data_IF_512119574883
#
_entry.id   IF_512119574883
#
_cell.length_a   1.000
_cell.length_b   1.000
_cell.length_c   1.000
_cell.angle_alpha   90.00
_cell.angle_beta   90.00
_cell.angle_gamma   90.00
#
_symmetry.space_group_name_H-M   'P 1'
#
loop_
_entity.id
_entity.type
_entity.pdbx_description
1 polymer ?
#
# COMPACT_ATOMS: atom_id res chain seq x y z
N UNK A 1 0.10 8.34 -33.25
CA UNK A 1 -0.15 9.39 -32.89
C UNK A 1 1.22 9.27 -31.21
N UNK A 2 2.20 10.37 -31.47
CA UNK A 2 3.24 10.24 -30.54
C UNK A 2 2.55 9.90 -28.75
N UNK A 3 3.43 8.60 -28.41
CA UNK A 3 3.42 8.76 -27.29
C UNK A 3 3.99 10.19 -26.45
N UNK A 4 2.50 9.67 -25.19
CA UNK A 4 2.82 11.85 -24.76
C UNK A 4 4.06 11.00 -23.51
N UNK A 5 4.90 12.21 -23.72
CA UNK A 5 6.39 11.91 -22.83
C UNK A 5 5.51 12.43 -21.23
N UNK A 6 5.93 11.92 -20.25
CA UNK A 6 5.67 12.21 -19.38
C UNK A 6 6.54 13.70 -18.81
N UNK A 7 5.65 14.25 -17.94
CA UNK A 7 5.97 15.69 -17.55
C UNK A 7 7.25 15.71 -17.38
N UNK A 8 8.20 16.83 -17.41
CA UNK A 8 9.37 16.85 -16.75
C UNK A 8 9.53 16.77 -15.20
N UNK A 9 8.07 16.78 -14.53
CA UNK A 9 8.65 16.61 -13.16
C UNK A 9 8.39 15.19 -12.31
N UNK A 10 8.19 13.87 -13.64
CA UNK A 10 8.59 12.76 -13.52
C UNK A 10 9.43 12.14 -13.82
N UNK A 11 10.12 12.33 -12.81
CA UNK A 11 11.78 11.68 -13.05
C UNK A 11 12.15 10.87 -12.13
N UNK A 12 12.56 9.54 -12.60
CA UNK A 12 13.26 8.72 -11.37
C UNK A 12 14.34 8.74 -11.89
N UNK A 13 15.27 8.21 -10.70
CA UNK A 13 16.87 7.70 -10.94
C UNK A 13 16.99 6.33 -11.57
N UNK A 14 17.82 5.99 -12.28
CA UNK A 14 17.74 4.56 -12.94
C UNK A 14 18.63 3.66 -11.76
N UNK A 15 18.16 2.06 -11.68
CA UNK A 15 18.49 1.85 -10.54
C UNK A 15 20.06 0.84 -11.08
N UNK A 16 21.19 1.74 -9.87
CA UNK A 16 22.43 1.38 -10.50
C UNK A 16 23.46 1.32 -9.29
N UNK A 17 23.09 1.23 -8.31
CA UNK A 17 23.51 1.23 -7.06
C UNK A 17 23.72 -0.54 -6.46
N UNK A 18 24.77 -0.43 -5.97
CA UNK A 18 25.67 -2.06 -5.27
C UNK A 18 24.39 -2.60 -4.65
N UNK A 19 24.05 -1.60 -3.41
CA UNK A 19 23.13 -2.11 -2.60
C UNK A 19 21.22 -2.12 -3.94
N UNK A 20 20.95 -1.75 -4.65
CA UNK A 20 19.71 -2.10 -5.15
C UNK A 20 19.97 -3.68 -5.62
N UNK A 21 21.15 -3.94 -6.73
CA UNK A 21 21.66 -5.30 -6.84
C UNK A 21 21.75 -6.12 -5.88
N UNK A 22 22.01 -6.10 -4.16
CA UNK A 22 22.18 -6.63 -3.32
C UNK A 22 20.80 -7.35 -2.85
N UNK A 23 19.85 -6.44 -2.44
CA UNK A 23 18.46 -5.80 -2.21
C UNK A 23 17.79 -7.36 -3.31
N UNK A 24 17.93 -7.03 -4.58
CA UNK A 24 17.43 -7.67 -5.79
C UNK A 24 18.01 -9.26 -5.44
N UNK A 25 19.25 -9.55 -4.93
CA UNK A 25 19.81 -10.84 -4.77
C UNK A 25 19.35 -11.59 -3.34
N UNK A 26 18.85 -10.94 -2.32
CA UNK A 26 18.44 -11.57 -1.18
C UNK A 26 16.79 -11.90 -1.52
N UNK A 27 16.32 -10.88 -2.20
CA UNK A 27 14.54 -11.34 -2.63
C UNK A 27 14.70 -12.57 -3.15
N UNK A 28 15.46 -12.43 -4.48
CA UNK A 28 15.16 -13.87 -5.34
C UNK A 28 15.76 -14.75 -4.56
N UNK A 29 17.03 -15.16 -4.06
CA UNK A 29 17.39 -16.26 -2.95
C UNK A 29 16.30 -16.36 -2.25
N UNK A 30 15.17 -15.73 -1.77
CA UNK A 30 14.50 -15.98 -0.65
C UNK A 30 13.12 -16.76 -1.69
N UNK A 31 13.03 -16.32 -2.51
CA UNK A 31 11.58 -16.35 -3.61
C UNK A 31 10.67 -15.74 -2.82
N UNK A 32 11.03 -14.23 -3.00
CA UNK A 32 10.31 -13.60 -2.04
C UNK A 32 9.44 -12.75 -3.53
N UNK A 33 8.23 -12.23 -3.50
CA UNK A 33 8.01 -11.32 -4.20
C UNK A 33 7.66 -9.94 -3.70
N UNK A 34 7.84 -8.89 -4.30
CA UNK A 34 7.53 -7.45 -3.55
C UNK A 34 6.61 -6.37 -4.80
N UNK A 35 5.76 -6.01 -4.37
CA UNK A 35 4.98 -4.76 -5.05
C UNK A 35 5.99 -3.52 -5.45
N UNK A 36 7.11 -3.60 -5.53
CA UNK A 36 8.15 -2.48 -6.16
C UNK A 36 8.46 -3.54 -7.54
N UNK A 37 8.42 -4.83 -7.51
CA UNK A 37 8.33 -5.23 -8.56
C UNK A 37 7.30 -5.31 -10.05
N UNK A 38 6.57 -6.34 -8.95
CA UNK A 38 5.58 -6.82 -9.62
C UNK A 38 4.48 -5.53 -10.02
N UNK A 39 4.11 -4.23 -9.32
CA UNK A 39 3.52 -3.18 -9.77
C UNK A 39 4.54 -2.11 -10.82
N UNK A 40 5.65 -2.42 -11.56
CA UNK A 40 6.79 -1.41 -12.00
C UNK A 40 6.79 -0.06 -11.36
N UNK A 41 7.15 -0.37 -9.93
CA UNK A 41 7.26 0.80 -8.88
C UNK A 41 8.21 1.93 -9.57
N UNK A 42 7.97 3.46 -9.82
CA UNK A 42 9.18 3.64 -10.58
C UNK A 42 10.08 4.18 -9.08
N UNK A 43 10.09 4.13 -7.83
CA UNK A 43 10.78 4.12 -6.96
C UNK A 43 11.88 2.77 -6.40
N UNK A 44 11.34 1.94 -7.44
CA UNK A 44 12.35 0.66 -7.03
C UNK A 44 13.71 1.00 -7.07
N UNK A 45 14.28 1.67 -7.73
CA UNK A 45 15.85 2.30 -7.77
C UNK A 45 16.20 3.01 -6.44
N UNK A 46 15.62 3.69 -5.90
CA UNK A 46 15.59 4.77 -4.84
C UNK A 46 15.70 3.61 -3.34
N UNK A 47 14.18 2.89 -3.69
CA UNK A 47 14.22 2.13 -2.33
C UNK A 47 14.69 1.04 -2.30
N UNK A 48 15.05 0.46 -3.02
CA UNK A 48 16.27 -0.69 -3.11
C UNK A 48 17.58 -0.23 -2.51
N UNK A 49 18.07 1.07 -3.48
CA UNK A 49 19.16 1.29 -2.93
C UNK A 49 19.85 1.90 -1.43
N UNK A 50 18.55 1.83 -0.85
CA UNK A 50 18.18 2.25 0.64
C UNK A 50 18.14 1.22 1.67
N UNK A 51 18.03 -0.57 1.08
CA UNK A 51 17.61 -1.72 1.15
C UNK A 51 16.18 -1.70 1.96
N UNK A 52 15.21 -1.18 1.35
CA UNK A 52 13.92 -0.69 1.49
C UNK A 52 12.82 -1.61 0.54
N UNK A 53 12.02 -2.48 0.59
CA UNK A 53 10.86 -3.11 -0.41
C UNK A 53 9.81 -3.53 0.43
N UNK A 54 8.42 -3.39 -0.21
CA UNK A 54 7.70 -3.89 0.00
C UNK A 54 7.04 -4.86 -0.24
N UNK A 55 7.08 -5.86 0.66
CA UNK A 55 6.54 -7.51 0.36
C UNK A 55 5.35 -7.03 0.01
N UNK A 56 5.34 -8.23 -0.68
CA UNK A 56 3.94 -8.93 -1.49
C UNK A 56 3.64 -10.63 -0.92
N UNK A 57 3.12 -10.32 -0.21
CA UNK A 57 2.57 -11.72 0.45
C UNK A 57 1.46 -12.61 -0.48
N UNK A 58 1.58 -14.26 -0.42
CA UNK A 58 0.35 -15.19 -1.09
C UNK A 58 0.71 -15.03 -2.52
N UNK A 59 2.10 -15.21 -3.07
CA UNK A 59 2.23 -15.06 -4.27
C UNK A 59 2.10 -14.03 -5.51
N UNK A 60 1.88 -13.85 -6.72
CA UNK A 60 2.12 -12.74 -7.87
C UNK A 60 0.83 -12.98 -8.38
N UNK A 61 -0.36 -13.45 -8.13
CA UNK A 61 -1.33 -13.63 -8.84
C UNK A 61 -2.58 -13.14 -8.27
N UNK A 62 -3.30 -12.16 -8.40
CA UNK A 62 -4.55 -10.97 -7.49
C UNK A 62 -5.64 -11.85 -8.30
N UNK A 63 -6.69 -12.33 -7.06
CA UNK A 63 -7.79 -12.64 -7.68
C UNK A 63 -9.06 -11.78 -8.12
N UNK A 64 -8.81 -10.44 -8.18
CA UNK A 64 -9.34 -9.21 -8.80
C UNK A 64 -8.68 -8.28 -9.51
N UNK A 65 -9.53 -7.59 -10.88
CA UNK A 65 -8.54 -6.93 -12.03
C UNK A 65 -8.86 -5.94 -11.90
N UNK A 66 -8.58 -5.03 -11.26
CA UNK A 66 -8.48 -3.24 -11.02
C UNK A 66 -7.70 -3.14 -12.38
N UNK A 67 -8.12 -1.80 -12.75
CA UNK A 67 -7.86 -1.72 -14.64
C UNK A 67 -6.44 -0.85 -14.16
N UNK A 68 -6.14 -0.41 -12.88
CA UNK A 68 -5.01 0.54 -12.58
C UNK A 68 -3.47 -0.32 -12.30
N UNK A 69 -4.32 -1.83 -11.92
CA UNK A 69 -2.63 -2.37 -11.35
C UNK A 69 -1.98 -3.37 -12.56
N UNK A 70 -0.86 -3.13 -12.26
CA UNK A 70 -0.29 -3.97 -13.06
C UNK A 70 0.16 -5.58 -12.56
N UNK A 71 -0.34 -5.65 -10.98
CA UNK A 71 -0.31 -7.03 -10.18
C UNK A 71 -0.96 -7.84 -11.68
N UNK A 72 -0.31 -9.97 -11.79
CA UNK A 72 -1.29 -10.33 -12.71
C UNK A 72 -2.58 -10.90 -12.01
N UNK A 73 -3.12 -11.43 -12.93
CA UNK A 73 -4.76 -11.09 -12.47
C UNK A 73 -5.38 -12.67 -12.64
N UNK A 74 -6.05 -13.38 -11.99
CA UNK A 74 -6.62 -14.77 -12.06
C UNK A 74 -6.53 -16.10 -11.18
N UNK A 75 -6.47 -17.11 -11.18
CA UNK A 75 -6.32 -18.32 -10.39
C UNK A 75 -5.30 -18.22 -9.68
N UNK A 76 -5.15 -17.82 -7.90
CA UNK A 76 -4.10 -17.93 -7.66
C UNK A 76 -3.59 -19.23 -7.12
N UNK A 77 -2.01 -19.20 -6.54
CA UNK A 77 -1.88 -20.56 -6.10
C UNK A 77 -2.41 -21.18 -4.60
N UNK A 78 -1.81 -21.79 -4.55
CA UNK A 78 -2.03 -22.26 -2.62
C UNK A 78 -0.73 -21.72 -1.83
N UNK A 79 -0.94 -20.89 -0.59
CA UNK A 79 -0.55 -20.24 0.37
C UNK A 79 0.76 -21.14 0.44
N UNK A 80 1.96 -20.55 0.50
CA UNK A 80 3.25 -21.11 1.28
C UNK A 80 3.27 -21.23 2.70
N UNK A 81 3.29 -21.83 3.59
CA UNK A 81 3.20 -21.92 4.86
C UNK A 81 4.35 -21.33 5.24
N UNK A 82 5.66 -21.32 4.55
CA UNK A 82 6.86 -21.41 4.95
C UNK A 82 7.31 -19.33 4.78
N UNK A 83 6.44 -18.94 3.69
CA UNK A 83 6.34 -17.59 3.31
C UNK A 83 6.53 -16.48 4.37
N UNK A 84 5.68 -16.52 5.30
CA UNK A 84 5.70 -15.51 6.92
C UNK A 84 7.73 -15.51 7.44
N UNK A 85 7.96 -17.30 7.43
CA UNK A 85 9.43 -16.89 7.97
C UNK A 85 10.66 -16.68 6.82
N UNK A 86 10.57 -17.11 5.73
CA UNK A 86 11.52 -16.02 4.54
C UNK A 86 11.10 -14.55 4.62
N UNK A 87 10.07 -14.13 4.81
CA UNK A 87 10.12 -12.62 5.13
C UNK A 87 11.06 -12.02 6.49
N UNK A 88 10.80 -13.35 7.70
CA UNK A 88 11.37 -12.43 8.89
C UNK A 88 12.80 -12.53 8.52
N UNK A 89 13.41 -13.66 7.53
CA UNK A 89 14.77 -13.52 7.24
C UNK A 89 15.24 -12.67 6.37
N UNK A 90 14.22 -11.89 5.68
CA UNK A 90 14.23 -11.03 4.64
C UNK A 90 14.69 -9.62 5.02
N UNK A 91 13.66 -9.54 6.25
CA UNK A 91 13.84 -7.85 7.06
C UNK A 91 15.21 -8.04 7.64
N UNK A 92 15.08 -9.19 8.32
CA UNK A 92 16.68 -9.40 9.27
C UNK A 92 17.95 -9.05 8.16
N UNK A 93 17.98 -10.05 6.78
CA UNK A 93 19.23 -9.66 6.08
C UNK A 93 19.34 -7.89 5.36
N UNK A 94 18.28 -7.71 5.25
CA UNK A 94 18.27 -6.16 4.98
C UNK A 94 18.29 -5.12 6.08
N UNK A 95 18.10 -5.89 7.32
CA UNK A 95 18.24 -4.67 8.87
C UNK A 95 17.53 -3.67 8.76
N UNK A 96 16.07 -4.32 8.78
CA UNK A 96 14.99 -3.43 8.59
C UNK A 96 14.70 -2.73 10.02
N UNK A 97 14.55 -1.49 9.82
CA UNK A 97 13.58 -1.05 11.37
C UNK A 97 12.19 -0.73 11.02
N UNK A 98 11.78 -0.65 9.77
CA UNK A 98 10.11 -0.48 9.48
C UNK A 98 10.05 -1.00 8.13
N UNK A 99 9.32 -2.17 8.18
CA UNK A 99 8.84 -2.99 7.44
C UNK A 99 7.29 -2.77 6.64
N UNK A 100 7.31 -2.79 5.31
CA UNK A 100 5.73 -2.78 4.92
C UNK A 100 5.51 -4.67 4.14
N UNK A 101 4.37 -4.87 4.60
CA UNK A 101 3.96 -5.94 3.98
C UNK A 101 2.56 -5.56 3.49
N UNK A 102 2.46 -6.33 2.15
CA UNK A 102 1.29 -6.32 1.29
C UNK A 102 0.84 -7.62 0.89
N UNK A 103 -0.35 -7.60 0.27
CA UNK A 103 -0.53 -9.13 -0.71
C UNK A 103 -1.66 -8.36 -1.92
N UNK A 104 -1.71 -9.95 -2.44
CA UNK A 104 -2.56 -9.73 -3.78
C UNK A 104 -4.18 -9.94 -3.06
N UNK A 105 -5.05 -9.79 -3.39
CA UNK A 105 -6.20 -10.14 -3.05
C UNK A 105 -6.68 -11.49 -3.02
N UNK A 106 -7.13 -12.38 -2.31
CA UNK A 106 -7.32 -13.68 -1.88
C UNK A 106 -8.67 -13.52 -1.73
N UNK A 107 -9.27 -13.10 -2.78
CA UNK A 107 -10.95 -13.19 -2.28
C UNK A 107 -11.67 -14.61 -2.67
N UNK A 108 -10.50 -15.61 -3.17
CA UNK A 108 -10.28 -17.34 -2.96
C UNK A 108 -10.46 -17.52 -1.22
N UNK A 109 -10.27 -17.13 -0.77
CA UNK A 109 -9.56 -17.45 0.61
C UNK A 109 -11.17 -17.31 1.69
N UNK A 110 -11.58 -17.98 2.29
CA UNK A 110 -12.30 -17.77 3.39
C UNK A 110 -12.41 -16.41 4.44
N UNK A 111 -10.77 -15.94 4.59
CA UNK A 111 -10.83 -15.18 5.43
C UNK A 111 -9.55 -13.97 4.80
N UNK A 112 -10.26 -14.18 3.22
CA UNK A 112 -9.07 -13.51 2.18
C UNK A 112 -7.44 -13.03 2.62
N UNK A 113 -6.72 -14.25 3.76
CA UNK A 113 -5.67 -13.96 3.81
C UNK A 113 -5.42 -13.55 4.83
N UNK A 114 -5.90 -13.17 6.21
CA UNK A 114 -5.46 -12.19 7.41
C UNK A 114 -5.03 -12.79 8.08
N UNK A 115 -5.58 -14.46 8.02
CA UNK A 115 -4.57 -15.29 8.77
C UNK A 115 -2.96 -15.19 8.66
N UNK A 116 -2.54 -15.06 7.36
CA UNK A 116 -1.49 -15.14 6.95
C UNK A 116 -0.69 -13.77 7.00
N UNK A 117 -1.29 -13.14 6.80
CA UNK A 117 -0.50 -11.10 7.34
C UNK A 117 -0.35 -11.51 8.52
N UNK A 118 -1.34 -11.85 9.67
CA UNK A 118 -1.10 -11.99 10.99
C UNK A 118 -0.02 -12.78 11.79
N UNK A 119 0.21 -14.16 10.64
CA UNK A 119 1.51 -15.26 10.95
C UNK A 119 2.98 -14.01 10.40
N UNK A 120 2.84 -13.19 9.66
CA UNK A 120 3.75 -12.60 8.86
C UNK A 120 4.25 -11.54 10.15
N UNK A 121 3.37 -10.84 10.50
CA UNK A 121 3.30 -10.18 11.49
C UNK A 121 4.16 -10.44 12.80
N UNK A 122 3.70 -12.08 13.49
CA UNK A 122 4.26 -12.50 14.19
C UNK A 122 5.48 -13.24 13.88
N UNK A 123 5.97 -13.51 12.79
CA UNK A 123 7.27 -14.05 12.11
C UNK A 123 8.23 -13.31 12.92
N UNK A 124 7.77 -11.58 12.06
CA UNK A 124 8.63 -10.88 11.96
C UNK A 124 9.36 -10.52 13.45
N UNK A 125 8.26 -10.15 14.62
CA UNK A 125 8.55 -9.61 15.61
C UNK A 125 9.41 -10.48 16.57
N UNK A 126 8.98 -12.18 16.07
CA UNK A 126 9.97 -12.51 17.25
C UNK A 126 11.15 -12.54 16.80
N UNK A 127 11.36 -12.50 15.28
CA UNK A 127 13.15 -12.30 15.47
C UNK A 127 13.51 -11.17 15.71
N UNK A 128 12.68 -9.97 15.11
CA UNK A 128 13.40 -8.56 14.98
C UNK A 128 12.65 -7.41 16.10
N UNK A 129 12.15 -7.74 17.16
CA UNK A 129 11.31 -7.23 18.34
C UNK A 129 11.07 -5.95 18.35
N UNK A 130 12.08 -5.32 17.74
CA UNK A 130 12.44 -3.71 17.85
C UNK A 130 12.07 -3.59 16.38
N UNK A 131 11.72 -4.04 15.35
CA UNK A 131 11.28 -3.67 13.49
C UNK A 131 9.92 -3.36 13.77
N UNK A 132 9.18 -2.26 13.44
CA UNK A 132 8.03 -1.78 13.01
C UNK A 132 7.60 -2.30 11.84
N UNK A 133 6.38 -3.07 12.11
CA UNK A 133 5.54 -3.75 11.12
C UNK A 133 4.19 -2.84 10.47
N UNK A 134 4.27 -2.27 9.43
CA UNK A 134 2.68 -2.04 8.45
C UNK A 134 2.59 -3.12 7.68
N UNK A 135 1.14 -3.07 7.58
CA UNK A 135 0.47 -4.13 6.49
C UNK A 135 -0.39 -3.41 6.01
N UNK A 136 -0.21 -3.43 4.78
CA UNK A 136 -1.19 -2.54 3.38
C UNK A 136 -2.41 -4.20 2.99
N UNK A 137 -3.58 -4.03 3.61
CA UNK A 137 -4.38 -5.50 3.30
C UNK A 137 -5.05 -4.84 2.54
N UNK A 138 -6.09 -6.14 1.60
CA UNK A 138 -7.27 -5.87 0.91
C UNK A 138 -8.31 -5.29 1.93
N UNK A 139 -9.38 -5.06 1.34
CA UNK A 139 -10.70 -4.79 2.13
C UNK A 139 -11.36 -6.43 3.07
N UNK A 140 -10.84 -7.17 2.40
CA UNK A 140 -11.28 -8.56 2.91
C UNK A 140 -12.87 -9.18 2.78
N UNK A 141 -13.10 -8.40 1.96
CA UNK A 141 -14.61 -8.35 1.54
C UNK A 141 -15.91 -7.93 2.24
N UNK A 142 -15.40 -6.68 3.45
CA UNK A 142 -16.08 -6.47 4.59
C UNK A 142 -16.10 -7.41 5.75
N UNK A 143 -15.19 -8.49 5.72
CA UNK A 143 -15.06 -9.18 7.02
C UNK A 143 -14.14 -8.73 8.11
N UNK A 144 -15.03 -8.10 9.41
CA UNK A 144 -14.11 -7.64 10.37
C UNK A 144 -13.82 -8.57 11.30
N UNK A 145 -14.08 -10.19 11.08
CA UNK A 145 -13.36 -11.16 11.75
C UNK A 145 -11.89 -11.02 10.75
N UNK A 146 -11.73 -11.06 9.97
CA UNK A 146 -10.34 -10.70 9.06
C UNK A 146 -9.74 -9.77 9.56
N UNK A 147 -10.05 -8.95 9.96
CA UNK A 147 -9.91 -7.14 10.31
C UNK A 147 -8.95 -7.29 11.75
N UNK A 148 -9.97 -8.17 12.45
CA UNK A 148 -10.35 -8.65 13.59
C UNK A 148 -8.17 -9.21 14.01
N UNK A 149 -8.63 -10.68 13.01
CA UNK A 149 -7.54 -11.33 13.03
C UNK A 149 -5.95 -10.58 12.88
N UNK A 150 -5.97 -9.61 11.93
CA UNK A 150 -4.88 -8.54 11.56
C UNK A 150 -4.58 -7.62 12.89
N UNK A 151 -5.52 -7.13 13.31
CA UNK A 151 -5.71 -6.13 14.17
C UNK A 151 -4.91 -6.56 15.79
N UNK A 152 -5.41 -8.12 16.09
CA UNK A 152 -5.13 -8.40 17.43
C UNK A 152 -3.10 -9.10 17.04
N UNK A 153 -2.61 -9.01 15.85
CA UNK A 153 -1.20 -9.05 15.52
C UNK A 153 -0.76 -7.83 15.65
N UNK A 154 1.15 -8.24 16.02
CA UNK A 154 1.69 -7.08 16.45
C UNK A 154 2.16 -6.30 15.31
N UNK A 155 1.54 -5.70 15.01
CA UNK A 155 1.59 -4.67 13.63
C UNK A 155 1.53 -3.07 14.50
N UNK A 156 1.96 -1.86 14.19
CA UNK A 156 2.12 -0.62 14.28
C UNK A 156 1.07 0.12 13.40
N UNK A 157 1.20 -0.32 12.46
CA UNK A 157 0.38 0.68 10.96
C UNK A 157 -0.55 -0.33 10.02
N UNK A 158 -1.80 -0.42 10.54
CA UNK A 158 -3.00 -0.77 9.53
C UNK A 158 -3.45 -0.01 8.40
N UNK A 159 -2.81 -0.63 7.36
CA UNK A 159 -2.97 0.63 5.99
C UNK A 159 -4.28 -0.12 5.06
N UNK A 160 -5.18 0.39 4.91
CA UNK A 160 -6.27 -0.37 3.58
C UNK A 160 -6.57 1.20 2.62
N UNK A 161 -6.01 0.81 1.21
CA UNK A 161 -5.81 2.00 0.23
C UNK A 161 -7.19 2.58 0.11
N UNK A 162 -8.18 3.30 -0.26
CA UNK A 162 -9.31 4.05 -1.32
C UNK A 162 -9.24 4.42 -2.20
N UNK A 163 -7.93 4.07 -2.71
CA UNK A 163 -7.48 4.58 -4.23
C UNK A 163 -7.95 5.19 -4.92
N UNK A 164 -9.22 6.31 -4.42
CA UNK A 164 -9.82 7.14 -5.61
C UNK A 164 -10.81 8.06 -4.87
N UNK A 165 -11.75 8.53 -5.45
CA UNK A 165 -13.06 9.01 -5.44
C UNK A 165 -14.54 8.19 -5.66
N UNK A 166 -15.18 8.10 -4.97
CA UNK A 166 -16.58 7.31 -5.17
C UNK A 166 -17.22 7.03 -6.31
N UNK A 167 -17.19 8.54 -7.18
CA UNK A 167 -17.70 8.03 -8.62
C UNK A 167 -17.11 7.45 -9.61
N UNK A 168 -15.77 7.00 -8.81
CA UNK A 168 -14.58 6.14 -10.07
C UNK A 168 -14.71 4.95 -9.62
N UNK A 169 -15.23 4.57 -8.11
CA UNK A 169 -14.78 3.07 -8.42
C UNK A 169 -15.28 2.02 -9.01
N UNK A 170 -16.24 2.35 -9.86
CA UNK A 170 -16.98 1.72 -10.26
C UNK A 170 -15.79 1.29 -11.33
N UNK A 171 -15.01 2.26 -12.16
CA UNK A 171 -14.23 2.07 -13.14
C UNK A 171 -12.51 1.51 -13.23
N UNK A 172 -12.78 1.95 -11.52
CA UNK A 172 -10.80 1.94 -11.37
C UNK A 172 -11.04 0.73 -10.51
N UNK A 173 -12.05 0.51 -9.78
CA UNK A 173 -11.84 -0.41 -8.08
C UNK A 173 -13.29 -1.66 -9.01
N UNK A 174 -13.25 -2.11 -9.57
CA UNK A 174 -14.39 -3.09 -9.66
C UNK A 174 -14.63 -4.23 -8.38
N UNK A 175 -15.46 -4.49 -8.00
CA UNK A 175 -15.15 -5.18 -7.07
C UNK A 175 -15.06 -4.41 -5.37
N UNK A 176 -14.13 -3.33 -5.55
CA UNK A 176 -14.18 -2.41 -4.37
C UNK A 176 -15.54 -1.99 -3.82
N UNK A 177 -15.69 -1.42 -2.88
CA UNK A 177 -16.87 -0.11 -2.28
C UNK A 177 -16.07 0.66 -1.08
N UNK A 178 -16.28 2.11 -1.78
CA UNK A 178 -16.07 3.31 -0.91
C UNK A 178 -16.39 2.97 0.72
N UNK A 179 -17.39 2.55 0.68
CA UNK A 179 -18.07 2.30 1.95
C UNK A 179 -17.13 1.28 2.69
N UNK A 180 -17.25 0.29 1.88
CA UNK A 180 -16.54 -0.85 2.74
C UNK A 180 -15.16 -0.59 3.23
N UNK A 181 -14.23 0.04 2.27
CA UNK A 181 -13.29 0.60 2.98
C UNK A 181 -12.84 1.44 3.58
N UNK A 182 -13.68 2.51 3.54
CA UNK A 182 -14.27 3.04 5.75
C UNK A 182 -14.10 2.41 6.31
N UNK A 183 -15.33 1.53 6.42
CA UNK A 183 -15.63 0.69 7.42
C UNK A 183 -14.29 -0.17 7.70
N UNK A 184 -13.51 -0.76 7.19
CA UNK A 184 -12.28 -1.48 7.65
C UNK A 184 -11.19 -0.59 8.76
N UNK A 185 -11.29 0.12 7.74
CA UNK A 185 -10.32 1.21 8.00
C UNK A 185 -10.79 1.56 9.80
N UNK A 186 -12.54 2.04 10.08
CA UNK A 186 -12.50 2.57 11.34
C UNK A 186 -13.09 1.57 12.12
N UNK A 187 -13.25 0.20 11.55
CA UNK A 187 -13.28 -0.96 12.60
C UNK A 187 -12.07 -1.69 12.97
N UNK A 188 -10.88 -0.88 12.04
CA UNK A 188 -9.27 -1.38 12.38
C UNK A 188 -9.12 -0.81 13.87
N UNK A 189 -9.64 0.82 13.78
CA UNK A 189 -8.72 1.87 14.66
C UNK A 189 -9.62 1.34 15.84
N UNK A 190 -10.93 0.99 15.88
CA UNK A 190 -11.94 0.77 17.18
C UNK A 190 -11.62 -0.21 17.98
N UNK A 191 -11.50 -1.33 17.25
CA UNK A 191 -10.80 -2.79 17.94
C UNK A 191 -9.26 -2.45 18.37
N UNK A 192 -8.55 -1.61 17.44
CA UNK A 192 -7.37 -1.65 18.67
C UNK A 192 -7.43 -0.77 19.47
N UNK A 193 -8.27 0.27 19.85
CA UNK A 193 -8.34 0.99 20.71
C UNK A 193 -9.27 0.22 22.20
N UNK A 194 -10.27 -0.59 21.70
CA UNK A 194 -10.80 -1.59 22.59
C UNK A 194 -9.75 -2.51 23.05
N UNK A 195 -8.45 -2.52 22.55
CA UNK A 195 -7.48 -3.84 23.42
C UNK A 195 -6.61 -2.60 23.82
N UNK A 196 -6.82 -1.83 24.03
CA UNK A 196 -5.78 -0.60 24.34
C UNK A 196 -4.22 -0.14 23.55
N UNK A 197 -4.33 -0.43 22.09
CA UNK A 197 -3.63 -0.43 21.30
C UNK A 197 -3.32 1.15 20.79
N UNK A 198 -2.11 1.88 20.27
CA UNK A 198 -1.75 3.16 19.13
C UNK A 198 -1.85 2.24 17.99
N UNK A 199 -2.61 2.21 17.28
CA UNK A 199 -2.20 1.35 15.90
C UNK A 199 -2.94 2.86 15.01
N UNK A 200 -1.92 2.93 14.40
CA UNK A 200 -1.87 4.10 13.08
C UNK A 200 -2.53 3.50 12.35
N UNK A 201 -3.90 4.10 11.43
CA UNK A 201 -4.43 3.84 10.53
C UNK A 201 -4.52 4.42 9.49
N UNK A 202 -3.99 4.25 8.44
CA UNK A 202 -3.26 5.00 6.73
C UNK A 202 -3.66 4.55 5.92
N UNK A 203 -3.90 5.36 5.32
CA UNK A 203 -4.48 5.36 3.41
C UNK A 203 -3.53 5.72 2.26
N UNK A 204 -4.76 5.32 1.00
CA UNK A 204 -3.42 6.07 0.13
C UNK A 204 -4.14 6.74 -1.26
N UNK A 205 -4.50 7.76 -1.75
CA UNK A 205 -5.40 7.81 -2.84
C UNK A 205 -4.82 8.10 -4.43
N UNK A 206 -5.08 7.71 -5.35
CA UNK A 206 -3.97 8.02 -6.57
C UNK A 206 -4.95 9.43 -7.37
N UNK A 207 -3.84 10.25 -7.68
CA UNK A 207 -3.88 10.98 -8.34
C UNK A 207 -4.43 11.39 -10.21
N UNK A 208 -5.33 11.84 -10.84
CA UNK A 208 -4.59 12.16 -12.04
C UNK A 208 -6.14 10.95 -12.86
N UNK A 209 -6.93 9.95 -12.16
CA UNK A 209 -7.84 9.11 -12.50
C UNK A 209 -9.19 10.15 -13.32
N UNK A 210 -9.41 10.99 -13.04
CA UNK A 210 -10.34 12.05 -13.61
C UNK A 210 -11.09 12.85 -12.16
N UNK A 211 -11.06 12.17 -10.83
CA UNK A 211 -11.26 13.08 -9.79
C UNK A 211 -11.18 14.20 -10.13
N UNK A 212 -12.41 14.80 -9.22
CA UNK A 212 -12.37 16.40 -9.12
C UNK A 212 -11.81 17.04 -8.01
N UNK A 213 -11.72 18.14 -7.59
CA UNK A 213 -10.98 18.72 -6.04
C UNK A 213 -11.83 18.59 -4.84
N UNK A 214 -13.34 18.79 -5.19
CA UNK A 214 -14.52 18.72 -4.65
C UNK A 214 -14.66 17.45 -3.70
N UNK A 215 -14.80 16.21 -4.96
CA UNK A 215 -14.56 15.24 -4.26
C UNK A 215 -14.06 14.53 -3.53
N UNK A 216 -12.81 14.72 -4.08
CA UNK A 216 -10.80 14.45 -3.29
C UNK A 216 -11.42 15.03 -1.91
N UNK A 217 -11.69 16.43 -1.12
CA UNK A 217 -11.92 16.75 -0.46
C UNK A 217 -13.04 16.54 0.47
N UNK A 218 -13.72 16.30 0.04
CA UNK A 218 -15.16 15.64 0.47
C UNK A 218 -14.43 14.21 1.47
N UNK A 219 -13.82 13.41 0.04
CA UNK A 219 -13.34 11.44 0.94
C UNK A 219 -11.85 12.51 1.80
N UNK A 220 -11.26 13.23 2.15
CA UNK A 220 -10.31 13.84 3.01
C UNK A 220 -11.09 13.82 4.42
N UNK A 221 -12.06 14.42 4.07
CA UNK A 221 -13.29 14.37 5.74
C UNK A 221 -13.91 13.56 6.23
N UNK A 222 -14.16 12.32 5.06
CA UNK A 222 -14.43 11.07 5.84
C UNK A 222 -13.85 10.34 5.84
N UNK A 223 -12.58 10.35 5.35
CA UNK A 223 -11.14 9.69 5.98
C UNK A 223 -11.14 9.94 7.74
N UNK A 224 -11.37 11.57 8.23
CA UNK A 224 -11.01 11.91 8.71
C UNK A 224 -12.15 11.27 10.12
N UNK A 225 -13.42 11.49 9.42
CA UNK A 225 -14.74 10.84 10.39
C UNK A 225 -14.42 9.19 11.10
N UNK A 226 -13.36 8.62 9.97
CA UNK A 226 -13.20 7.63 10.84
C UNK A 226 -12.01 7.17 11.35
N UNK A 227 -10.86 8.23 11.59
CA UNK A 227 -10.18 8.05 12.72
C UNK A 227 -8.56 7.97 11.41
N UNK A 228 -8.35 8.19 10.11
CA UNK A 228 -7.66 7.64 9.45
C UNK A 228 -6.17 8.97 9.83
N UNK A 229 -5.01 8.13 9.98
CA UNK A 229 -4.23 8.87 10.95
C UNK A 229 -3.23 9.18 9.80
N UNK A 230 -2.94 8.52 9.07
CA UNK A 230 -1.77 8.72 7.76
C UNK A 230 -2.16 8.85 6.35
N UNK A 231 -1.88 9.55 5.59
CA UNK A 231 -2.36 9.90 4.44
C UNK A 231 -1.65 9.62 3.05
N UNK A 232 -1.21 9.16 2.06
CA UNK A 232 -0.15 9.30 0.65
C UNK A 232 -1.53 9.37 -0.51
N UNK A 233 -0.71 10.72 -1.04
CA UNK A 233 -1.31 11.55 -2.75
C UNK A 233 -0.17 11.08 -3.43
N UNK A 234 -0.24 10.31 -4.58
CA UNK A 234 0.82 9.99 -5.60
C UNK A 234 0.18 10.32 -7.13
N UNK A 235 1.01 10.16 -8.01
CA UNK A 235 0.30 10.57 -9.08
C UNK A 235 -0.25 9.13 -10.03
N UNK A 236 -1.25 8.77 -10.33
CA UNK A 236 -1.44 7.43 -11.48
C UNK A 236 -0.47 7.79 -12.44
N UNK A 237 0.22 6.77 -12.36
CA UNK A 237 1.34 5.90 -13.48
C UNK A 237 0.35 5.04 -14.54
N UNK A 238 0.31 5.02 -15.60
CA UNK A 238 -0.28 4.14 -16.43
C UNK A 238 0.64 3.25 -16.39
N UNK A 239 0.43 1.81 -16.49
CA UNK A 239 1.55 0.65 -16.42
C UNK A 239 1.39 0.41 -18.00
N UNK A 240 0.54 0.23 -18.65
CA UNK A 240 0.78 -0.38 -19.82
C UNK A 240 -0.60 0.07 -20.82
N UNK A 241 -0.78 -0.46 -22.52
CA UNK A 241 -1.93 0.52 -23.03
C UNK A 241 -3.33 -0.05 -22.78
N UNK A 242 -3.42 -0.98 -21.88
CA UNK A 242 -4.59 -2.24 -21.71
C UNK A 242 -5.05 -1.58 -20.23
N UNK A 243 -4.69 -0.75 -19.56
CA UNK A 243 -4.83 0.00 -18.26
C UNK A 243 -5.71 1.27 -18.45
N UNK A 244 -6.00 1.80 -17.33
CA UNK A 244 -6.67 2.81 -17.46
C UNK A 244 -5.75 3.99 -17.82
N UNK A 245 -6.71 4.78 -18.73
CA UNK A 245 -5.68 5.80 -19.07
C UNK A 245 -5.14 7.25 -18.30
N UNK A 246 -4.11 7.66 -18.24
CA UNK A 246 -4.05 8.85 -17.49
C UNK A 246 -5.26 10.13 -17.73
N UNK A 247 -6.20 10.24 -16.67
CA UNK A 247 -7.01 11.17 -17.10
C UNK A 247 -5.89 13.01 -17.15
N UNK A 248 -5.17 13.02 -16.34
CA UNK A 248 -4.16 14.39 -16.01
C UNK A 248 -2.85 13.68 -15.42
N UNK A 249 -1.75 14.91 -15.62
CA UNK A 249 -0.76 14.58 -14.77
C UNK A 249 -0.92 16.23 -13.84
N UNK A 250 -0.98 15.92 -12.27
CA UNK A 250 -1.19 16.91 -11.51
C UNK A 250 0.13 17.41 -10.86
N UNK A 251 0.47 18.58 -11.32
CA UNK A 251 1.45 19.73 -10.83
C UNK A 251 1.85 19.40 -9.36
N UNK A 252 3.09 19.36 -9.00
CA UNK A 252 4.11 19.67 -7.49
C UNK A 252 3.12 20.41 -7.04
N UNK A 253 2.97 21.38 -7.46
CA UNK A 253 2.15 22.78 -6.26
C UNK A 253 0.66 22.27 -5.91
N UNK A 254 0.17 21.60 -6.83
CA UNK A 254 -1.03 21.00 -6.39
C UNK A 254 -1.23 20.14 -5.32
N UNK A 255 0.03 19.30 -5.61
CA UNK A 255 -0.07 18.12 -4.51
C UNK A 255 0.87 18.93 -3.03
N UNK A 256 1.06 19.72 -3.35
CA UNK A 256 1.82 20.91 -1.53
C UNK A 256 0.74 21.47 -1.37
N UNK A 257 -0.07 22.03 -2.25
CA UNK A 257 -1.92 22.67 -1.93
C UNK A 257 -2.39 21.31 -0.91
N UNK A 258 -2.80 20.20 -1.13
CA UNK A 258 -3.38 18.84 -1.70
C UNK A 258 -2.87 18.35 0.09
N UNK A 259 -1.70 18.46 0.40
CA UNK A 259 -0.70 18.34 1.50
C UNK A 259 -1.39 19.10 2.69
N UNK A 260 -1.30 20.52 2.46
CA UNK A 260 -1.70 21.38 3.26
C UNK A 260 -2.78 21.29 3.70
N UNK A 261 -4.02 20.96 2.66
CA UNK A 261 -5.70 20.72 3.30
C UNK A 261 -5.83 19.57 4.40
N UNK A 262 -5.23 18.63 3.42
CA UNK A 262 -5.12 17.12 4.56
C UNK A 262 -4.32 17.75 6.15
N UNK A 263 -3.13 18.21 6.27
CA UNK A 263 -3.09 18.45 7.73
C UNK A 263 -3.71 19.45 8.37
N UNK A 264 -4.27 20.45 7.51
CA UNK A 264 -5.70 21.41 8.13
C UNK A 264 -6.81 20.67 8.50
N UNK A 265 -7.16 19.43 7.86
CA UNK A 265 -7.99 18.68 8.34
C UNK A 265 -7.76 17.72 9.77
N UNK A 266 -6.26 17.52 9.84
CA UNK A 266 -6.17 16.93 11.00
C UNK A 266 -5.55 15.67 10.77
N UNK A 267 -5.44 15.03 10.09
CA UNK A 267 -3.73 14.18 9.36
C UNK A 267 -2.74 14.48 10.14
N UNK A 268 -2.08 13.20 10.89
CA UNK A 268 -1.02 13.10 11.77
C UNK A 268 -0.03 13.66 10.69
N UNK A 269 0.07 12.58 9.46
CA UNK A 269 1.12 12.76 8.40
C UNK A 269 0.26 12.23 7.08
N UNK A 270 1.09 13.22 6.73
CA UNK A 270 0.51 13.36 4.90
C UNK A 270 2.06 13.60 3.91
N UNK A 271 1.99 12.04 3.34
CA UNK A 271 3.09 12.28 2.13
C UNK A 271 2.01 12.27 1.06
N UNK A 272 2.56 13.81 0.11
CA UNK A 272 2.06 14.31 -0.82
C UNK A 272 2.92 14.49 -2.26
N UNK A 273 2.94 13.62 -3.64
CA UNK A 273 3.92 13.95 -4.70
C UNK A 273 4.01 13.45 -5.65
N UNK A 274 4.05 13.40 -6.88
CA UNK A 274 4.12 12.55 -7.78
C UNK A 274 4.60 11.40 -8.15
N UNK A 275 5.22 11.37 -7.20
CA UNK A 275 6.20 9.53 -7.33
C UNK A 275 5.83 9.38 -6.07
N UNK A 276 4.81 9.83 -5.21
CA UNK A 276 5.01 8.84 -3.67
C UNK A 276 3.93 7.59 -3.99
N UNK A 277 3.73 6.83 -3.23
CA UNK A 277 3.36 5.43 -3.16
C UNK A 277 3.07 5.24 -1.56
N UNK A 278 1.89 4.21 -1.41
CA UNK A 278 1.78 3.96 0.01
C UNK A 278 2.98 3.84 0.70
N UNK A 279 3.70 3.07 0.40
CA UNK A 279 5.19 2.32 0.97
C UNK A 279 6.22 3.32 1.51
N UNK A 280 6.13 4.80 0.50
CA UNK A 280 7.12 5.31 0.15
C UNK A 280 7.51 6.22 1.36
N UNK A 281 8.62 6.18 1.81
CA UNK A 281 9.03 6.51 3.07
C UNK A 281 8.27 6.25 4.45
N UNK A 282 7.75 5.09 4.43
CA UNK A 282 6.70 4.72 5.32
C UNK A 282 7.69 5.02 6.89
N UNK A 283 8.55 4.68 7.13
CA UNK A 283 9.52 4.88 8.27
C UNK A 283 9.50 6.26 9.21
N UNK A 284 9.07 6.80 8.04
CA UNK A 284 8.79 8.45 8.20
C UNK A 284 7.87 8.54 9.12
N UNK A 285 6.38 7.78 8.84
CA UNK A 285 5.18 8.57 9.01
C UNK A 285 5.00 7.98 10.29
N UNK A 286 5.97 7.39 11.25
CA UNK A 286 5.50 6.79 12.15
C UNK A 286 6.57 7.09 13.25
N UNK A 287 7.15 8.05 12.93
CA UNK A 287 7.86 9.32 14.12
C UNK A 287 7.19 9.79 14.91
#
# INVERSE_FOLDING_TARGET
MAQRRHPDWIKVRAPASPEYFRTKSILAGLKLHTVCQEACCPNIGECFSHRTATFMLMGDVCTRNCPYCAVAHGKARPLDPDEPRRIADAVAKLGLNHVVVTSVDRDDLPDGGAAHFAATARAIKSMLPATRVEVLVPDFQGSFESVETVVASPIEVYNHNVETVPSLYKTARPGGRYDRSLAVLQHAKSSALARGRNLLAKTGIMLGLGEKRDELLAVLRDLRGVQCDILTLGQYLRPSKDHLPVARYVPPDEFAELRRDALALGFRHVESGPLVRSSYHAWEHVQ
#
